data_IF_885012438523
#
_entry.id   IF_885012438523
#
_cell.length_a   1.000
_cell.length_b   1.000
_cell.length_c   1.000
_cell.angle_alpha   90.00
_cell.angle_beta   90.00
_cell.angle_gamma   90.00
#
_symmetry.space_group_name_H-M   'P 1'
#
loop_
_entity.id
_entity.type
_entity.pdbx_description
1 polymer ?
#
# COMPACT_ATOMS: atom_id res chain seq x y z
N UNK A 1 7.90 0.10 9.86
CA UNK A 1 7.53 1.78 10.14
C UNK A 1 7.52 2.00 11.36
N UNK A 2 7.84 3.01 12.02
CA UNK A 2 7.67 3.26 13.00
C UNK A 2 6.35 4.20 13.20
N UNK A 3 5.07 4.33 14.59
CA UNK A 3 4.42 5.56 14.00
C UNK A 3 4.58 7.06 13.87
N UNK A 4 5.67 7.09 14.45
CA UNK A 4 6.01 8.71 13.63
C UNK A 4 6.18 8.70 12.06
N UNK A 5 7.10 7.93 11.32
CA UNK A 5 7.71 7.63 10.46
C UNK A 5 6.00 7.49 9.31
N UNK A 6 4.63 6.66 10.00
CA UNK A 6 3.86 6.76 9.06
C UNK A 6 3.15 7.55 9.05
N UNK A 7 3.18 9.06 9.89
CA UNK A 7 2.41 10.11 10.12
C UNK A 7 3.21 10.73 9.50
N UNK A 8 4.12 10.85 9.10
CA UNK A 8 5.21 11.74 8.51
C UNK A 8 5.10 11.30 6.72
N UNK A 9 4.85 10.08 6.75
CA UNK A 9 4.37 9.90 5.12
C UNK A 9 2.76 9.97 4.76
N UNK A 10 2.13 10.39 5.25
CA UNK A 10 0.44 10.21 5.52
C UNK A 10 0.47 11.91 5.11
N UNK A 11 1.27 12.99 5.91
CA UNK A 11 1.35 14.23 6.02
C UNK A 11 1.86 14.31 4.61
N UNK A 12 2.80 14.07 4.23
CA UNK A 12 3.41 13.75 2.92
C UNK A 12 2.75 13.74 1.56
N UNK A 13 1.07 13.54 2.20
CA UNK A 13 0.18 12.99 1.26
C UNK A 13 0.17 11.00 0.74
N UNK A 14 0.60 10.71 1.44
CA UNK A 14 1.14 9.36 1.05
C UNK A 14 -0.69 8.50 1.77
N UNK A 15 -1.53 7.93 0.36
CA UNK A 15 -2.63 7.65 0.78
C UNK A 15 -2.61 5.87 1.18
N UNK A 16 -2.65 4.99 1.90
CA UNK A 16 -2.13 3.51 2.12
C UNK A 16 -3.32 2.66 2.16
N UNK A 17 -3.16 1.92 1.18
CA UNK A 17 -4.52 0.83 1.31
C UNK A 17 -3.13 -0.41 1.58
N UNK A 18 -5.10 -0.79 2.36
CA UNK A 18 -4.87 -2.13 2.86
C UNK A 18 -5.68 -3.61 2.26
N UNK A 19 -4.60 -4.49 1.88
CA UNK A 19 -5.73 -6.31 1.88
C UNK A 19 -6.10 -7.28 2.57
N UNK A 20 -7.11 -7.21 3.30
CA UNK A 20 -7.48 -7.69 4.65
C UNK A 20 -7.95 -9.19 4.17
N UNK A 21 -7.56 -10.05 4.85
CA UNK A 21 -8.27 -11.60 4.35
C UNK A 21 -7.87 -12.40 5.71
N UNK A 22 -9.63 -12.79 6.17
CA UNK A 22 -10.09 -13.32 7.25
C UNK A 22 -9.74 -12.62 8.37
N UNK A 23 -10.41 -11.36 8.37
CA UNK A 23 -9.83 -10.24 9.15
C UNK A 23 -8.30 -9.49 9.52
N UNK A 24 -7.29 -10.47 8.53
CA UNK A 24 -5.96 -9.81 9.22
C UNK A 24 -5.36 -9.51 7.23
N UNK A 25 -4.53 -8.16 7.81
CA UNK A 25 -3.88 -7.64 7.62
C UNK A 25 -2.83 -8.28 6.52
N UNK A 26 -2.91 -8.04 5.41
CA UNK A 26 -1.92 -9.53 4.96
C UNK A 26 -0.99 -8.30 3.61
N UNK A 27 -1.48 -7.36 3.42
CA UNK A 27 -0.71 -6.39 2.42
C UNK A 27 -0.78 -5.23 2.78
N UNK A 28 -0.21 -4.26 1.99
CA UNK A 28 -0.09 -3.07 2.22
C UNK A 28 0.54 -1.97 0.96
N UNK A 29 -0.25 -1.08 0.34
CA UNK A 29 0.35 -0.37 -0.58
C UNK A 29 0.03 1.36 -0.31
N UNK A 30 1.03 2.04 -0.50
CA UNK A 30 0.70 3.56 -0.57
C UNK A 30 0.61 4.00 -2.12
N UNK A 31 -0.29 4.89 -1.96
CA UNK A 31 -0.03 6.16 -3.68
C UNK A 31 -0.07 7.48 -3.15
N UNK A 32 0.88 7.94 -4.19
CA UNK A 32 1.06 9.34 -3.85
C UNK A 32 1.28 10.25 -5.07
N UNK A 33 0.52 11.07 -5.51
CA UNK A 33 0.31 11.77 -6.71
C UNK A 33 1.45 12.54 -6.38
N UNK A 34 2.36 12.53 -7.68
CA UNK A 34 3.30 13.70 -7.68
C UNK A 34 3.92 14.19 -8.98
N UNK A 35 3.35 15.66 -9.01
CA UNK A 35 3.24 16.14 -10.51
C UNK A 35 2.36 15.23 -11.54
N UNK A 36 2.78 14.86 -12.46
CA UNK A 36 2.08 13.92 -13.41
C UNK A 36 2.31 12.33 -13.24
N UNK A 37 2.68 11.64 -11.91
CA UNK A 37 2.73 10.33 -11.92
C UNK A 37 2.20 9.94 -10.49
N UNK A 38 2.01 8.89 -10.54
CA UNK A 38 1.66 8.53 -8.97
C UNK A 38 2.60 7.06 -8.58
N UNK A 39 3.08 7.88 -7.41
CA UNK A 39 4.40 7.11 -6.93
C UNK A 39 3.88 6.01 -6.21
N UNK A 40 4.09 4.75 -6.36
CA UNK A 40 3.86 3.41 -5.43
C UNK A 40 4.77 3.08 -4.68
N UNK A 41 4.17 3.60 -2.76
CA UNK A 41 5.15 3.65 -1.63
C UNK A 41 4.87 2.39 -0.83
N UNK A 42 5.37 2.01 -0.11
CA UNK A 42 5.21 0.90 1.08
C UNK A 42 4.60 -0.28 0.18
N UNK A 43 5.14 -0.60 -0.66
CA UNK A 43 4.41 -2.14 -1.12
C UNK A 43 4.78 -3.49 -0.74
N UNK A 44 4.19 -3.41 0.46
CA UNK A 44 4.39 -4.81 1.65
C UNK A 44 3.50 -5.95 0.86
N UNK A 45 3.98 -7.37 1.08
CA UNK A 45 3.09 -8.55 1.14
C UNK A 45 3.41 -9.38 2.31
N UNK A 46 2.97 -9.92 3.62
CA UNK A 46 3.43 -11.14 4.28
C UNK A 46 4.20 -11.84 3.73
N UNK A 47 5.06 -12.23 4.57
CA UNK A 47 6.28 -13.44 3.71
C UNK A 47 4.96 -14.80 3.69
N UNK A 48 4.36 -14.87 3.73
CA UNK A 48 3.66 -16.25 4.21
C UNK A 48 2.69 -16.42 3.06
N UNK A 49 2.47 -15.11 2.26
CA UNK A 49 1.35 -14.99 1.69
C UNK A 49 1.55 -14.10 0.60
N UNK A 50 2.99 -14.10 0.06
CA UNK A 50 3.59 -13.71 -0.91
C UNK A 50 3.24 -14.93 -2.34
N UNK A 51 3.24 -14.43 -3.65
CA UNK A 51 2.85 -15.39 -4.98
C UNK A 51 1.49 -15.89 -4.65
N UNK A 52 0.45 -15.00 -4.31
CA UNK A 52 -1.10 -15.33 -3.95
C UNK A 52 -2.03 -14.47 -4.53
N UNK A 53 -1.37 -13.28 -5.89
CA UNK A 53 -1.88 -11.96 -6.29
C UNK A 53 -2.20 -10.94 -5.39
N UNK A 54 -1.81 -10.78 -4.22
CA UNK A 54 -2.17 -9.32 -3.00
C UNK A 54 -1.55 -8.64 -3.47
N UNK A 55 -0.19 -8.28 -3.95
CA UNK A 55 0.27 -7.44 -4.61
C UNK A 55 -0.35 -6.52 -5.63
N UNK A 56 -0.53 -7.87 -6.49
CA UNK A 56 -1.41 -7.34 -8.06
C UNK A 56 -2.34 -7.12 -7.89
N UNK A 57 -3.36 -7.25 -6.92
CA UNK A 57 -5.20 -6.93 -6.40
C UNK A 57 -4.69 -5.30 -5.88
N UNK A 58 -3.39 -5.24 -4.92
CA UNK A 58 -3.43 -4.08 -4.68
C UNK A 58 -3.07 -3.39 -5.34
N UNK A 59 -2.04 -3.35 -6.76
CA UNK A 59 -2.12 -2.24 -7.36
C UNK A 59 -3.48 -2.11 -8.43
N UNK A 60 -3.75 -3.55 -9.07
CA UNK A 60 -4.78 -3.01 -9.53
C UNK A 60 -6.14 -2.11 -9.10
N UNK A 61 -6.34 -2.23 -7.62
CA UNK A 61 -7.00 -1.25 -7.43
C UNK A 61 -6.29 0.27 -7.06
N UNK A 62 -5.24 0.38 -6.94
CA UNK A 62 -4.85 1.67 -7.33
C UNK A 62 -5.12 2.34 -8.40
N UNK A 63 -4.57 1.26 -9.19
CA UNK A 63 -4.66 2.14 -11.38
C UNK A 63 -5.94 2.44 -11.41
N UNK A 64 -7.12 1.84 -10.87
CA UNK A 64 -8.59 2.24 -10.99
C UNK A 64 -8.88 3.84 -10.20
N UNK A 65 -8.12 4.72 -9.20
CA UNK A 65 -8.50 5.44 -8.61
C UNK A 65 -7.90 6.65 -9.89
#
# INVERSE_FOLDING_TARGET
MDSHELDGEIAAGVAFWGYEANGTLIGVMGIQPVRDVDLIRHAYVRPGTQRRGVGGALLLHLRGL
#
